data_IF_515597442324
#
_entry.id   IF_515597442324
#
_cell.length_a   1.000
_cell.length_b   1.000
_cell.length_c   1.000
_cell.angle_alpha   90.00
_cell.angle_beta   90.00
_cell.angle_gamma   90.00
#
_symmetry.space_group_name_H-M   'P 1'
#
loop_
_entity.id
_entity.type
_entity.pdbx_description
1 polymer ?
#
# COMPACT_ATOMS: atom_id res chain seq x y z
N UNK A 1 5.56 3.18 -19.23
CA UNK A 1 7.12 3.42 -18.00
C UNK A 1 6.93 2.02 -17.30
N UNK A 2 8.22 1.22 -17.31
CA UNK A 2 8.01 0.42 -16.18
C UNK A 2 8.33 1.13 -14.78
N UNK A 3 7.77 0.43 -13.68
CA UNK A 3 8.29 0.88 -12.56
C UNK A 3 9.56 0.14 -11.70
N UNK A 4 10.64 1.25 -11.29
CA UNK A 4 11.93 1.01 -11.18
C UNK A 4 11.35 0.80 -9.73
N UNK A 5 11.49 -0.46 -9.02
CA UNK A 5 11.25 -0.99 -7.28
C UNK A 5 12.69 -0.18 -6.38
N UNK A 6 13.36 0.00 -6.91
CA UNK A 6 14.45 0.41 -6.25
C UNK A 6 14.54 2.61 -5.85
N UNK A 7 13.48 2.80 -7.00
CA UNK A 7 13.43 4.39 -6.45
C UNK A 7 12.57 4.62 -5.08
N UNK A 8 11.80 3.00 -5.00
CA UNK A 8 10.65 3.34 -3.47
C UNK A 8 11.59 2.44 -2.05
N UNK A 9 10.80 3.13 -1.06
CA UNK A 9 11.36 2.16 0.03
C UNK A 9 9.73 1.37 0.61
N UNK A 10 9.59 0.19 0.98
CA UNK A 10 8.65 -0.29 1.59
C UNK A 10 8.36 0.65 2.99
N UNK A 11 6.78 0.77 2.78
CA UNK A 11 6.31 1.38 3.93
C UNK A 11 6.19 1.12 5.18
N UNK A 12 6.33 -0.18 5.29
CA UNK A 12 6.78 -0.93 6.32
C UNK A 12 7.70 -1.21 7.22
N UNK A 13 8.67 -1.61 6.71
CA UNK A 13 10.48 -1.79 7.30
C UNK A 13 11.16 -0.82 7.00
N UNK A 14 11.24 0.00 5.37
CA UNK A 14 12.34 0.91 5.68
C UNK A 14 13.39 0.72 4.15
N UNK A 15 13.05 -0.73 3.72
CA UNK A 15 14.07 -1.53 3.43
C UNK A 15 13.92 -1.29 1.42
N UNK A 16 14.78 -1.11 0.87
CA UNK A 16 14.45 -1.39 -0.63
C UNK A 16 12.70 -1.85 -0.94
N UNK A 17 12.20 -1.71 -1.57
CA UNK A 17 10.65 -2.16 -2.32
C UNK A 17 11.35 -3.01 -3.45
N UNK A 18 10.66 -4.02 -3.59
CA UNK A 18 11.05 -4.97 -4.64
C UNK A 18 9.59 -5.22 -5.40
N UNK A 19 8.00 -5.24 -4.67
CA UNK A 19 7.17 -5.41 -4.86
C UNK A 19 5.95 -4.27 -5.00
N UNK A 20 5.10 -4.19 -5.71
CA UNK A 20 4.19 -3.49 -5.56
C UNK A 20 2.54 -4.27 -4.86
N UNK A 21 2.05 -4.55 -3.64
CA UNK A 21 0.80 -5.04 -3.78
C UNK A 21 0.17 -4.30 -2.27
N UNK A 22 -1.15 -4.76 -2.91
CA UNK A 22 -2.48 -3.94 -2.15
C UNK A 22 -2.61 -2.54 -1.79
N UNK A 23 -1.76 -2.07 -3.19
CA UNK A 23 -1.69 -0.71 -3.39
C UNK A 23 -0.47 0.26 -2.18
N UNK A 24 0.16 -0.70 -1.85
CA UNK A 24 1.40 -0.26 -1.20
C UNK A 24 2.62 -0.46 -2.06
N UNK A 25 3.84 -0.25 -1.76
CA UNK A 25 5.32 -0.24 -2.03
C UNK A 25 5.95 -1.34 -1.05
N UNK A 26 6.07 -2.70 -0.95
CA UNK A 26 6.37 -3.27 0.37
C UNK A 26 7.95 -4.32 -0.61
N UNK A 27 8.47 -5.18 0.51
CA UNK A 27 9.34 -5.82 -0.03
C UNK A 27 8.76 -7.27 0.20
N UNK A 28 9.59 -8.46 -0.18
CA UNK A 28 8.94 -9.93 -0.34
C UNK A 28 8.77 -10.26 0.95
N UNK A 29 9.15 -9.33 2.06
CA UNK A 29 8.47 -9.79 3.09
C UNK A 29 7.65 -10.61 3.56
N UNK A 30 6.85 -11.57 4.23
CA UNK A 30 5.64 -12.17 4.54
C UNK A 30 4.96 -10.85 5.28
N UNK A 31 5.89 -10.44 6.25
CA UNK A 31 4.96 -9.67 7.35
C UNK A 31 4.73 -8.27 7.09
N UNK A 32 5.57 -7.74 5.95
CA UNK A 32 5.35 -6.31 5.17
C UNK A 32 4.52 -6.67 4.49
N UNK A 33 3.93 -7.93 4.06
CA UNK A 33 2.98 -8.24 2.47
C UNK A 33 1.42 -8.52 3.42
N UNK A 34 1.72 -8.72 4.55
CA UNK A 34 0.53 -8.91 5.38
C UNK A 34 -0.03 -7.91 6.24
N UNK A 35 0.55 -6.77 6.43
CA UNK A 35 0.96 -5.75 7.16
C UNK A 35 0.20 -4.34 6.25
N UNK A 36 0.74 -4.59 4.60
CA UNK A 36 -0.09 -3.80 3.91
C UNK A 36 -1.59 -4.51 3.07
N UNK A 37 -1.67 -5.87 3.36
CA UNK A 37 -2.98 -6.06 3.14
C UNK A 37 -4.08 -6.02 4.53
N UNK A 38 -3.51 -6.19 5.99
CA UNK A 38 -4.41 -5.40 6.99
C UNK A 38 -4.71 -4.14 7.07
N UNK A 39 -3.18 -3.19 6.79
CA UNK A 39 -4.23 -1.66 6.78
C UNK A 39 -4.61 -1.08 5.57
N UNK A 40 -4.73 -1.86 4.31
CA UNK A 40 -5.61 -1.73 3.54
C UNK A 40 -7.20 -2.60 3.41
N UNK A 41 -6.88 -3.31 4.54
CA UNK A 41 -8.01 -4.23 4.90
C UNK A 41 -8.58 -5.66 3.67
N UNK A 42 -7.38 -6.07 3.18
CA UNK A 42 -7.71 -7.21 2.63
C UNK A 42 -7.25 -7.48 0.84
N UNK A 43 -7.61 -8.08 0.14
CA UNK A 43 -7.52 -8.10 -1.27
C UNK A 43 -8.54 -6.88 -2.32
N UNK A 44 -9.83 -6.08 -1.22
CA UNK A 44 -10.09 -5.15 -1.31
C UNK A 44 -9.95 -4.18 -1.26
N UNK A 45 -8.61 -3.83 -0.42
CA UNK A 45 -8.28 -2.49 0.58
C UNK A 45 -9.16 -1.61 0.30
N UNK A 46 -9.36 -0.95 -0.81
CA UNK A 46 -9.95 0.15 -0.89
C UNK A 46 -11.35 0.26 -0.03
N UNK A 47 -12.12 -1.62 0.44
CA UNK A 47 -13.21 -1.23 0.82
C UNK A 47 -13.27 -1.13 2.23
N UNK A 48 -11.94 -1.36 2.85
CA UNK A 48 -12.02 -1.17 4.25
C UNK A 48 -12.49 0.54 4.83
N UNK A 49 -11.78 1.64 3.99
CA UNK A 49 -11.83 2.96 4.36
C UNK A 49 -13.48 2.81 3.52
N UNK A 50 -13.98 2.21 2.90
CA UNK A 50 -15.51 2.74 2.06
C UNK A 50 -16.17 2.16 3.09
N UNK A 51 -16.16 1.27 3.96
CA UNK A 51 -16.79 0.46 5.06
C UNK A 51 -16.93 0.95 6.47
N UNK A 52 -15.52 1.59 6.79
CA UNK A 52 -15.38 2.83 7.59
C UNK A 52 -15.88 3.91 7.32
N UNK A 53 -16.65 4.08 6.16
CA UNK A 53 -17.36 5.39 6.41
C UNK A 53 -16.77 6.80 5.33
N UNK A 54 -15.08 6.36 5.34
CA UNK A 54 -13.74 6.93 4.92
C UNK A 54 -13.81 7.20 3.04
N UNK A 55 -13.46 8.34 2.52
CA UNK A 55 -12.97 8.56 1.28
C UNK A 55 -11.49 7.28 0.63
N UNK A 56 -12.26 6.77 -0.42
CA UNK A 56 -11.82 5.70 -1.26
C UNK A 56 -9.81 5.80 -1.03
N UNK A 57 -9.41 7.47 -1.73
CA UNK A 57 -8.67 8.35 -1.79
C UNK A 57 -8.20 9.20 -0.39
N UNK A 58 -7.34 8.72 -0.16
CA UNK A 58 -6.87 9.31 1.47
C UNK A 58 -6.89 11.12 1.04
N UNK A 59 -7.44 12.01 1.87
CA UNK A 59 -7.98 13.80 1.37
C UNK A 59 -6.51 13.87 1.16
N UNK A 60 -5.56 13.73 2.42
CA UNK A 60 -3.82 14.49 1.89
C UNK A 60 -3.22 13.68 0.74
N UNK A 61 -4.06 12.98 -0.72
CA UNK A 61 -3.88 12.95 -1.86
C UNK A 61 -4.48 13.00 -2.61
N UNK A 62 -5.82 13.94 -2.29
CA UNK A 62 -6.20 14.48 -3.75
C UNK A 62 -5.33 15.98 -3.61
N UNK A 63 -4.87 16.02 -4.50
CA UNK A 63 -4.30 17.44 -4.86
C UNK A 63 -5.49 17.70 -5.94
N UNK A 64 -6.09 18.67 -5.78
CA UNK A 64 -6.75 19.11 -6.78
C UNK A 64 -5.80 19.80 -7.96
#
# INVERSE_FOLDING_TARGET
MAINFNDYKCQFCGKTSTNFAFAAFVCDDIECIEKAREERGGPAGHMKRKAEGRPIIPEDLNRD
#
